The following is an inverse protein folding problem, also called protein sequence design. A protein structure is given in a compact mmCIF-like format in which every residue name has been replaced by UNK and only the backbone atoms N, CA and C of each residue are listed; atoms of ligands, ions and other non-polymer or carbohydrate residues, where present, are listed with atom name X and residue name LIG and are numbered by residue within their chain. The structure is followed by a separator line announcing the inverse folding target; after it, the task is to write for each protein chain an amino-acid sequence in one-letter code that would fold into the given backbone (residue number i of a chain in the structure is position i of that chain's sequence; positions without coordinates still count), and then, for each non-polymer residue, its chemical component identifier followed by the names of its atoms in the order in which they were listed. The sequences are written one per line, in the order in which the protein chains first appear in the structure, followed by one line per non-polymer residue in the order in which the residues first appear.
data_IF_740206010117
#
_entry.id   IF_740206010117
#
_cell.length_a   1.000
_cell.length_b   1.000
_cell.length_c   1.000
_cell.angle_alpha   90.00
_cell.angle_beta   90.00
_cell.angle_gamma   90.00
#
_symmetry.space_group_name_H-M   'P 1'
#
loop_
_entity.id
_entity.type
_entity.pdbx_description
1 polymer ?
#
# COMPACT_ATOMS: atom_id res chain seq x y z
N UNK A 1 2.54 -22.41 41.42
CA UNK A 1 2.82 -21.33 41.07
C UNK A 1 4.40 -21.44 40.29
N UNK A 2 4.20 -21.04 38.97
CA UNK A 2 5.58 -21.28 37.78
C UNK A 2 4.91 -20.16 37.08
N UNK A 3 5.58 -19.07 36.80
CA UNK A 3 5.66 -17.99 36.29
C UNK A 3 5.95 -18.12 34.78
N UNK A 4 5.36 -17.83 33.95
CA UNK A 4 5.95 -17.41 31.92
C UNK A 4 5.40 -16.58 32.08
N UNK A 5 6.23 -15.55 32.21
CA UNK A 5 6.37 -14.31 31.16
C UNK A 5 7.21 -14.67 30.03
N UNK A 6 5.42 -14.39 28.86
CA UNK A 6 6.19 -14.41 27.52
C UNK A 6 6.36 -13.10 27.07
N UNK A 7 6.73 -12.14 26.51
CA UNK A 7 6.77 -10.79 25.81
C UNK A 7 6.28 -11.21 24.47
N UNK A 8 5.27 -10.88 24.88
CA UNK A 8 4.46 -10.31 23.03
C UNK A 8 4.85 -9.25 22.71
N UNK A 9 5.67 -9.30 22.07
CA UNK A 9 6.47 -8.24 20.99
C UNK A 9 5.57 -8.47 20.08
N UNK A 10 5.27 -7.32 18.89
CA UNK A 10 4.75 -5.87 18.93
C UNK A 10 4.15 -5.69 17.28
N UNK A 11 3.32 -4.58 17.43
CA UNK A 11 3.18 -3.87 15.75
C UNK A 11 2.21 -3.96 15.35
N UNK A 12 1.34 -3.35 14.48
CA UNK A 12 0.36 -2.60 13.57
C UNK A 12 0.21 -3.83 12.83
N UNK A 13 -1.24 -4.25 11.97
CA UNK A 13 -2.10 -4.79 11.22
C UNK A 13 -3.19 -4.94 10.73
N UNK A 14 -2.99 -4.41 9.41
CA UNK A 14 -3.87 -4.60 8.43
C UNK A 14 -3.38 -5.76 7.27
N UNK A 15 -3.50 -6.84 8.05
CA UNK A 15 -3.67 -8.75 7.55
C UNK A 15 -3.10 -9.20 8.26
N UNK A 16 -4.03 -10.18 9.67
CA UNK A 16 -3.52 -10.83 10.16
C UNK A 16 -2.23 -10.35 11.82
N UNK A 17 -2.10 -10.82 13.35
CA UNK A 17 -1.36 -10.60 13.98
C UNK A 17 -0.31 -11.59 13.51
N UNK A 18 0.93 -11.48 13.93
CA UNK A 18 2.31 -11.85 13.15
C UNK A 18 2.27 -11.45 11.68
N UNK A 19 3.02 -10.27 11.39
CA UNK A 19 4.36 -10.60 10.49
C UNK A 19 5.26 -8.99 10.72
N UNK A 20 6.55 -9.08 11.29
CA UNK A 20 7.26 -7.89 11.99
C UNK A 20 7.74 -7.52 10.51
N UNK A 21 8.43 -8.99 9.50
CA UNK A 21 9.43 -8.76 8.36
C UNK A 21 9.21 -7.77 7.36
N UNK A 22 8.05 -8.43 6.81
CA UNK A 22 7.92 -7.78 5.36
C UNK A 22 6.60 -6.49 5.17
N UNK A 23 5.68 -6.32 5.73
CA UNK A 23 5.23 -5.05 5.97
C UNK A 23 5.46 -3.59 6.68
N UNK A 24 6.13 -4.40 7.72
CA UNK A 24 7.21 -2.36 8.17
C UNK A 24 8.00 -2.03 7.11
N UNK A 25 8.43 -2.89 6.52
CA UNK A 25 9.17 -1.68 5.52
C UNK A 25 8.75 -0.87 4.23
N UNK A 26 7.71 -1.86 3.94
CA UNK A 26 6.59 -1.52 2.59
C UNK A 26 5.43 0.21 2.91
N UNK A 27 5.77 0.10 3.89
CA UNK A 27 4.80 0.82 4.46
C UNK A 27 5.42 2.49 4.94
N UNK A 28 6.75 2.12 5.60
CA UNK A 28 7.86 2.95 6.24
C UNK A 28 8.93 3.63 5.25
N UNK A 29 8.75 3.40 4.04
CA UNK A 29 10.13 3.44 3.04
C UNK A 29 9.30 4.30 2.01
N UNK A 30 8.21 3.88 1.65
CA UNK A 30 7.32 4.79 0.46
C UNK A 30 6.36 5.43 0.81
N UNK A 31 6.88 6.96 -0.05
CA UNK A 31 6.20 7.91 0.31
C UNK A 31 4.77 8.07 -1.02
N UNK A 32 3.96 8.74 -0.92
CA UNK A 32 2.71 8.74 -2.03
C UNK A 32 2.30 9.91 -1.86
N UNK A 33 1.73 11.06 -2.51
CA UNK A 33 1.01 11.75 -2.97
C UNK A 33 0.33 12.20 -3.53
N UNK A 34 -0.83 12.85 -2.39
CA UNK A 34 -2.40 12.63 -3.01
C UNK A 34 -2.44 13.40 -4.39
N UNK A 35 -3.42 13.33 -5.26
CA UNK A 35 -3.58 13.86 -6.77
C UNK A 35 -4.23 15.13 -6.67
N UNK A 36 -5.18 15.83 -5.90
CA UNK A 36 -5.82 16.74 -5.15
C UNK A 36 -6.10 16.73 -3.81
N UNK A 37 -6.00 18.03 -3.50
CA UNK A 37 -6.15 18.46 -1.86
C UNK A 37 -7.74 18.08 -1.82
N UNK A 38 -8.09 17.18 -0.39
CA UNK A 38 -9.52 16.44 -0.98
C UNK A 38 -10.60 17.59 0.02
N UNK A 39 -9.84 18.28 0.74
CA UNK A 39 -11.38 19.63 0.87
C UNK A 39 -11.46 20.46 -0.33
N UNK A 40 -10.26 21.42 -1.39
CA UNK A 40 -10.63 22.15 -2.28
C UNK A 40 -10.64 21.98 -3.30
N UNK A 41 -10.48 20.75 -3.84
CA UNK A 41 -10.48 20.07 -5.17
C UNK A 41 -9.05 20.37 -6.07
N UNK A 42 -7.95 21.32 -5.16
CA UNK A 42 -6.94 21.74 -6.05
C UNK A 42 -5.71 20.74 -6.83
N UNK A 43 -5.66 20.42 -7.75
CA UNK A 43 -4.74 19.48 -7.85
C UNK A 43 -3.24 20.08 -7.32
N UNK A 44 -3.07 19.07 -6.54
CA UNK A 44 -1.52 19.03 -5.90
C UNK A 44 -0.98 18.50 -7.05
N UNK A 45 0.39 18.94 -6.89
CA UNK A 45 1.82 18.91 -7.95
C UNK A 45 2.89 17.96 -6.68
N UNK A 46 2.92 16.63 -6.46
CA UNK A 46 3.75 16.44 -6.54
C UNK A 46 5.13 15.89 -7.46
N UNK A 47 6.05 16.83 -7.18
CA UNK A 47 7.42 16.08 -7.79
C UNK A 47 8.18 14.73 -7.02
N UNK A 48 8.64 14.00 -8.10
CA UNK A 48 9.49 12.71 -7.41
C UNK A 48 10.80 12.78 -6.79
N UNK A 49 11.34 11.72 -6.92
CA UNK A 49 13.16 11.73 -6.55
C UNK A 49 12.97 12.13 -7.59
N UNK A 50 14.18 13.03 -8.09
CA UNK A 50 14.75 13.33 -9.14
C UNK A 50 15.79 12.14 -9.71
N UNK A 51 15.80 11.44 -11.04
CA UNK A 51 16.67 10.45 -11.41
C UNK A 51 16.00 9.02 -10.74
N UNK A 52 15.58 8.75 -10.65
CA UNK A 52 14.48 7.22 -9.86
C UNK A 52 14.67 6.60 -12.00
N UNK A 53 14.81 7.37 -12.82
CA UNK A 53 14.66 6.58 -14.33
C UNK A 53 16.18 6.86 -14.69
N UNK A 54 17.26 7.38 -14.51
CA UNK A 54 17.92 7.53 -14.71
C UNK A 54 19.23 6.62 -14.27
N UNK A 55 18.25 5.96 -12.48
CA UNK A 55 19.31 5.29 -11.60
C UNK A 55 18.58 3.85 -12.67
N UNK A 56 17.43 3.59 -12.77
CA UNK A 56 17.05 2.34 -13.13
C UNK A 56 17.75 2.26 -14.75
N UNK A 57 18.29 3.05 -15.40
CA UNK A 57 18.71 3.06 -16.33
C UNK A 57 20.06 2.56 -16.39
N UNK A 58 20.72 2.60 -15.43
CA UNK A 58 22.26 2.12 -15.05
C UNK A 58 22.02 0.63 -14.44
N UNK A 59 21.12 0.26 -14.15
CA UNK A 59 20.88 -0.62 -13.48
C UNK A 59 20.91 -1.86 -15.04
N UNK A 60 21.86 -3.06 -14.64
CA UNK A 60 21.40 -4.02 -15.74
C UNK A 60 20.03 -5.17 -16.07
N UNK A 61 19.42 -5.44 -17.52
CA UNK A 61 18.24 -5.08 -17.48
C UNK A 61 17.96 -6.90 -16.90
N UNK A 62 18.52 -7.56 -16.89
CA UNK A 62 18.53 -9.06 -16.40
C UNK A 62 18.31 -8.73 -14.18
N UNK A 63 17.75 -7.54 -13.60
CA UNK A 63 17.77 -7.20 -12.51
C UNK A 63 16.36 -7.25 -12.49
N UNK A 64 15.90 -7.35 -11.10
CA UNK A 64 14.29 -6.65 -10.37
C UNK A 64 14.84 -5.88 -9.79
N UNK A 65 13.66 -5.00 -9.89
CA UNK A 65 13.60 -3.78 -8.75
C UNK A 65 12.22 -3.27 -8.18
N UNK A 66 12.05 -3.06 -7.04
CA UNK A 66 10.81 -2.17 -6.74
C UNK A 66 10.74 -0.93 -7.01
N UNK A 67 9.36 -0.14 -7.70
CA UNK A 67 9.03 0.67 -8.12
C UNK A 67 8.03 1.15 -6.97
N UNK A 68 8.06 2.55 -6.46
CA UNK A 68 6.61 3.08 -5.93
C UNK A 68 6.19 4.33 -6.86
N UNK A 69 5.34 4.48 -6.95
CA UNK A 69 4.66 6.03 -7.92
C UNK A 69 3.33 6.00 -7.11
N UNK A 70 3.15 7.73 -7.27
CA UNK A 70 1.59 8.17 -7.27
C UNK A 70 0.91 8.07 -8.70
N UNK A 71 -0.45 8.38 -8.33
CA UNK A 71 -0.91 8.69 -9.85
C UNK A 71 -1.44 10.07 -9.97
N UNK A 72 -1.90 10.30 -10.68
CA UNK A 72 -2.05 12.31 -10.74
C UNK A 72 -3.73 12.47 -10.63
N UNK A 73 -4.06 11.32 -10.70
CA UNK A 73 -6.04 11.10 -10.04
C UNK A 73 -6.05 10.35 -9.31
N UNK A 74 -7.24 10.31 -8.30
CA UNK A 74 -7.62 8.85 -7.31
C UNK A 74 -7.91 7.88 -8.71
N UNK A 75 -7.91 6.74 -8.61
CA UNK A 75 -7.99 5.74 -9.01
C UNK A 75 -9.12 4.81 -8.54
N UNK A 76 -10.28 4.04 -9.02
CA UNK A 76 -10.11 2.56 -8.66
C UNK A 76 -9.08 2.04 -8.54
N UNK A 77 -9.14 0.59 -7.81
CA UNK A 77 -8.00 -0.31 -7.88
C UNK A 77 -8.56 -1.51 -9.07
N UNK A 78 -9.21 -1.42 -9.66
CA UNK A 78 -9.14 -1.82 -10.85
C UNK A 78 -8.78 -1.15 -12.30
N UNK A 79 -9.25 0.06 -11.87
CA UNK A 79 -8.27 1.14 -12.99
C UNK A 79 -6.75 0.99 -13.22
N UNK A 80 -6.42 0.76 -11.70
CA UNK A 80 -4.90 1.07 -11.32
C UNK A 80 -4.66 -0.52 -12.02
N UNK A 81 -5.16 -1.50 -11.64
CA UNK A 81 -5.04 -2.94 -12.32
C UNK A 81 -4.70 -2.78 -13.69
N UNK A 82 -5.82 -2.70 -14.58
CA UNK A 82 -5.80 -2.13 -16.05
C UNK A 82 -5.23 -1.50 -16.46
N UNK A 83 -4.39 -0.21 -16.03
CA UNK A 83 -3.55 0.50 -16.10
C UNK A 83 -1.98 -0.42 -16.45
N UNK A 84 -1.80 -1.31 -15.33
CA UNK A 84 -0.65 -1.79 -15.49
C UNK A 84 -0.76 -2.73 -16.03
N UNK A 85 -1.60 -3.45 -16.15
CA UNK A 85 -1.68 -5.15 -17.13
C UNK A 85 -0.65 -4.95 -18.68
N UNK A 86 -0.92 -3.86 -19.23
CA UNK A 86 0.30 -4.11 -20.32
C UNK A 86 2.00 -4.06 -19.74
N UNK A 87 2.11 -3.71 -18.50
CA UNK A 87 3.42 -4.36 -18.19
C UNK A 87 3.52 -5.78 -17.51
N UNK A 88 4.74 -6.23 -17.88
CA UNK A 88 4.82 -7.91 -16.94
C UNK A 88 5.49 -7.23 -15.50
N UNK A 89 4.78 -6.85 -14.61
CA UNK A 89 4.62 -5.96 -13.56
C UNK A 89 3.83 -6.65 -12.48
N UNK A 90 4.37 -7.13 -11.63
CA UNK A 90 3.65 -7.56 -10.16
C UNK A 90 3.12 -6.24 -9.16
N UNK A 91 1.99 -6.12 -8.77
CA UNK A 91 1.34 -5.14 -7.87
C UNK A 91 1.39 -5.57 -6.32
N UNK A 92 2.39 -4.88 -5.72
CA UNK A 92 2.84 -5.61 -4.09
C UNK A 92 1.90 -4.36 -3.10
N UNK A 93 1.26 -3.40 -3.60
CA UNK A 93 0.67 -2.64 -2.77
C UNK A 93 0.47 -1.74 -3.52
N UNK A 94 -1.21 -1.07 -2.83
CA UNK A 94 -1.81 0.35 -3.20
C UNK A 94 -2.53 1.33 -2.42
N UNK A 95 -1.80 2.10 -2.04
CA UNK A 95 -2.44 3.25 -0.85
C UNK A 95 -3.93 3.38 -1.20
N UNK A 96 -4.79 3.31 -0.61
CA UNK A 96 -6.36 3.43 -0.04
C UNK A 96 -6.26 5.35 0.07
N UNK A 97 -6.87 5.85 -0.55
CA UNK A 97 -7.58 6.92 -0.36
C UNK A 97 -9.14 6.50 0.86
N UNK A 98 -8.74 7.02 2.03
CA UNK A 98 -9.72 6.85 2.66
C UNK A 98 -10.88 7.65 3.86
N UNK A 99 -11.06 9.02 2.97
CA UNK A 99 -11.40 10.24 4.01
C UNK A 99 -10.57 11.24 4.48
N UNK A 100 -9.70 10.86 4.55
CA UNK A 100 -8.45 12.21 5.64
C UNK A 100 -8.69 13.14 5.09
N UNK A 101 -8.70 14.50 5.44
CA UNK A 101 -9.21 15.72 5.48
C UNK A 101 -10.71 15.90 5.09
N UNK A 102 -11.73 14.63 4.44
CA UNK A 102 -13.14 14.85 4.77
C UNK A 102 -13.58 14.52 6.07
N UNK A 103 -13.49 13.32 6.50
CA UNK A 103 -14.17 12.74 7.24
C UNK A 103 -13.35 12.98 9.01
N UNK A 104 -11.99 12.65 8.42
CA UNK A 104 -10.87 13.22 10.13
C UNK A 104 -10.11 13.65 9.33
N UNK A 105 -9.09 14.37 10.82
CA UNK A 105 -7.97 14.94 9.99
C UNK A 105 -7.30 13.89 10.61
N UNK A 106 -5.71 13.24 9.40
CA UNK A 106 -4.99 11.93 9.75
C UNK A 106 -4.01 12.79 10.87
N UNK A 107 -3.53 11.83 11.28
CA UNK A 107 -2.47 11.56 12.80
C UNK A 107 -1.15 12.32 12.21
N UNK A 108 -1.00 12.32 11.22
CA UNK A 108 -0.02 12.62 10.50
C UNK A 108 0.22 12.66 9.25
N UNK A 109 0.90 13.84 8.41
CA UNK A 109 1.10 14.16 7.35
C UNK A 109 1.92 14.86 7.09
N UNK A 110 2.69 15.00 5.83
CA UNK A 110 3.63 15.72 5.53
C UNK A 110 3.84 16.23 3.85
N UNK A 111 4.39 17.59 3.58
CA UNK A 111 4.50 17.76 2.20
C UNK A 111 5.24 19.20 2.15
N UNK A 112 5.24 19.83 1.01
CA UNK A 112 5.87 20.91 0.89
C UNK A 112 5.37 21.72 -0.46
N UNK A 113 5.44 23.14 -0.48
CA UNK A 113 4.75 23.39 -1.71
C UNK A 113 3.15 23.20 -1.71
N UNK A 114 3.20 22.58 -3.15
CA UNK A 114 2.00 21.95 -3.55
C UNK A 114 1.66 20.67 -3.71
N UNK A 115 1.93 19.80 -2.34
CA UNK A 115 2.15 18.24 -1.89
C UNK A 115 1.59 17.86 -0.63
N UNK A 116 0.85 17.02 -1.00
CA UNK A 116 0.65 16.33 0.56
C UNK A 116 0.67 15.08 0.56
N UNK A 117 1.13 14.55 1.93
CA UNK A 117 1.48 12.95 1.55
C UNK A 117 1.09 12.71 3.17
N UNK A 118 0.38 11.52 3.62
CA UNK A 118 -0.29 10.96 4.73
C UNK A 118 0.29 9.96 5.23
N UNK A 119 0.73 9.72 6.62
CA UNK A 119 1.83 8.74 7.24
C UNK A 119 1.18 7.96 7.52
N UNK A 120 -0.02 7.63 7.85
CA UNK A 120 -1.01 6.70 8.69
C UNK A 120 -1.82 6.23 7.31
N UNK A 121 -1.15 5.58 6.73
CA UNK A 121 -2.15 5.35 4.99
C UNK A 121 -2.48 3.51 5.14
N UNK A 122 -3.58 3.55 4.99
CA UNK A 122 -4.27 2.23 4.65
C UNK A 122 -3.80 1.93 3.22
N UNK A 123 -3.78 0.53 3.05
CA UNK A 123 -3.30 -0.16 1.48
C UNK A 123 -4.29 -1.77 1.53
N UNK A 124 -4.18 -1.37 -0.06
CA UNK A 124 -4.44 -2.81 -0.29
C UNK A 124 -3.39 -3.89 -0.69
N UNK A 125 -3.41 -5.24 -0.30
CA UNK A 125 -2.43 -6.21 -1.14
C UNK A 125 -3.24 -7.19 -1.63
N UNK A 126 -2.79 -7.78 -2.69
CA UNK A 126 -3.22 -9.39 -2.68
C UNK A 126 -3.78 -9.85 -2.15
N UNK A 127 -4.84 -10.87 -1.85
CA UNK A 127 -5.36 -12.27 -0.75
C UNK A 127 -4.28 -13.07 -0.74
N UNK A 128 -4.34 -13.90 0.34
CA UNK A 128 -3.45 -14.68 0.57
C UNK A 128 -4.30 -16.30 0.74
N UNK A 129 -3.65 -17.23 0.16
CA UNK A 129 -4.23 -18.84 0.00
C UNK A 129 -3.69 -19.37 1.65
N UNK A 130 -4.69 -19.52 2.15
CA UNK A 130 -4.64 -20.21 3.82
C UNK A 130 -4.71 -21.66 3.25
N UNK A 131 -3.70 -23.24 3.17
CA UNK A 131 -3.63 -23.86 3.29
C UNK A 131 -4.35 -24.34 4.61
N UNK A 132 -4.86 -25.78 4.74
CA UNK A 132 -5.63 -26.15 5.88
C UNK A 132 -5.09 -25.57 7.04
N UNK A 133 -4.03 -26.29 7.02
CA UNK A 133 -2.85 -26.67 7.68
C UNK A 133 -2.44 -24.44 8.31
N UNK A 134 -2.72 -23.82 9.53
CA UNK A 134 -2.71 -22.89 9.99
C UNK A 134 -1.52 -22.46 10.41
N UNK A 135 -0.47 -23.65 10.05
CA UNK A 135 1.41 -23.24 9.91
C UNK A 135 1.96 -23.22 8.66
N UNK A 136 1.28 -22.79 7.48
CA UNK A 136 2.11 -22.52 6.35
C UNK A 136 1.90 -21.09 6.64
N UNK A 137 3.09 -19.83 6.26
CA UNK A 137 3.11 -19.12 5.74
C UNK A 137 2.81 -18.94 4.58
N UNK A 138 1.32 -18.27 4.75
CA UNK A 138 0.85 -18.46 3.23
C UNK A 138 1.17 -17.20 2.72
N UNK A 139 1.30 -17.40 1.47
CA UNK A 139 2.33 -15.90 0.78
C UNK A 139 1.33 -15.06 0.23
N UNK A 140 1.64 -13.90 0.25
CA UNK A 140 0.54 -12.78 -0.08
C UNK A 140 0.49 -13.25 -1.89
N UNK A 141 -0.58 -13.08 -2.40
CA UNK A 141 -0.33 -13.02 -3.97
C UNK A 141 -0.13 -11.77 -4.15
N UNK A 142 -0.13 -11.57 -5.81
CA UNK A 142 -0.14 -10.31 -5.62
C UNK A 142 -1.28 -9.68 -6.06
N UNK A 143 -1.08 -8.21 -6.16
CA UNK A 143 -2.93 -7.35 -6.41
C UNK A 143 -3.03 -7.63 -7.82
N UNK A 144 -4.24 -8.54 -8.38
CA UNK A 144 -4.73 -8.74 -9.74
C UNK A 144 -5.74 -8.71 -9.90
N UNK A 145 -6.43 -9.03 -11.01
CA UNK A 145 -7.84 -8.62 -11.10
C UNK A 145 -8.91 -9.92 -10.50
N UNK A 146 -8.02 -11.39 -10.47
CA UNK A 146 -8.45 -12.50 -10.12
C UNK A 146 -8.60 -12.47 -8.40
N UNK A 147 -7.38 -11.83 -7.90
CA UNK A 147 -7.52 -11.42 -6.21
C UNK A 147 -7.87 -10.66 -5.57
N UNK A 148 -8.59 -9.22 -6.00
CA UNK A 148 -9.02 -7.94 -5.86
C UNK A 148 -10.44 -7.96 -5.34
N UNK A 149 -11.07 -8.99 -5.24
CA UNK A 149 -12.55 -8.76 -4.51
C UNK A 149 -12.50 -9.66 -3.28
N UNK A 150 -11.53 -10.71 -3.50
CA UNK A 150 -11.11 -11.18 -2.02
C UNK A 150 -10.27 -10.12 -0.95
N UNK A 151 -9.21 -9.49 -1.95
CA UNK A 151 -8.26 -8.46 -0.75
C UNK A 151 -9.29 -7.81 -0.31
N UNK A 152 -10.43 -6.98 -1.12
CA UNK A 152 -11.22 -5.92 -0.75
C UNK A 152 -12.09 -6.54 0.43
N UNK A 153 -13.02 -7.85 0.05
CA UNK A 153 -13.39 -8.39 1.19
C UNK A 153 -12.85 -8.73 2.78
N UNK A 154 -11.41 -9.47 2.21
CA UNK A 154 -10.60 -9.82 3.73
C UNK A 154 -10.49 -8.56 4.33
N UNK A 155 -10.57 -7.09 3.77
CA UNK A 155 -9.82 -5.62 4.17
C UNK A 155 -11.24 -5.44 5.13
N UNK A 156 -12.69 -5.44 4.32
CA UNK A 156 -13.62 -5.11 5.18
C UNK A 156 -13.69 -5.99 6.62
N UNK A 157 -13.49 -6.69 6.30
CA UNK A 157 -13.98 -8.55 7.31
C UNK A 157 -13.25 -8.06 8.65
N UNK A 158 -12.15 -7.78 8.34
CA UNK A 158 -10.74 -7.98 9.54
C UNK A 158 -11.06 -6.16 9.73
N UNK A 159 -11.73 -5.59 9.09
CA UNK A 159 -11.89 -3.86 10.06
C UNK A 159 -13.06 -4.49 11.06
N UNK A 160 -13.89 -4.67 10.29
CA UNK A 160 -15.82 -5.19 10.89
C UNK A 160 -15.15 -5.56 12.09
N UNK A 161 -14.35 -7.34 11.86
CA UNK A 161 -13.69 -7.60 13.20
C UNK A 161 -13.28 -6.91 14.66
N UNK A 162 -11.89 -6.34 13.97
CA UNK A 162 -11.55 -5.57 15.07
C UNK A 162 -12.50 -4.39 15.34
N UNK A 163 -13.58 -3.75 15.00
CA UNK A 163 -14.43 -2.84 15.52
C UNK A 163 -15.07 -3.81 16.45
N UNK A 164 -15.85 -4.87 16.48
CA UNK A 164 -16.86 -5.26 17.10
C UNK A 164 -16.15 -6.22 18.17
N UNK A 165 -14.97 -6.88 17.93
CA UNK A 165 -14.35 -7.67 19.24
C UNK A 165 -13.19 -6.94 20.07
N UNK A 166 -12.44 -6.20 19.46
CA UNK A 166 -11.59 -5.24 19.96
C UNK A 166 -12.02 -4.01 20.81
N UNK A 167 -11.18 -3.54 21.67
CA UNK A 167 -11.15 -2.47 22.31
C UNK A 167 -10.37 -0.62 21.45
N UNK A 168 -11.21 -0.11 21.65
CA UNK A 168 -10.91 1.24 20.44
C UNK A 168 -9.52 1.32 20.79
N UNK A 169 -8.75 1.01 22.16
CA UNK A 169 -7.38 1.27 22.61
C UNK A 169 -6.34 0.28 21.92
N UNK A 170 -6.89 -0.81 21.78
CA UNK A 170 -6.26 -2.12 21.53
C UNK A 170 -5.85 -1.48 19.27
N UNK A 171 -6.86 -1.58 19.02
CA UNK A 171 -6.62 -0.83 17.19
C UNK A 171 -6.05 0.52 17.38
N UNK A 172 -6.28 1.75 17.62
CA UNK A 172 -5.87 2.85 17.86
C UNK A 172 -4.22 2.96 18.83
N UNK A 173 -3.95 2.34 19.35
CA UNK A 173 -2.75 2.42 20.50
C UNK A 173 -1.91 1.35 20.57
N UNK A 174 -2.34 0.50 20.31
CA UNK A 174 -1.47 -1.15 20.08
C UNK A 174 -1.20 -1.67 18.71
N UNK A 175 -2.12 -1.15 18.02
CA UNK A 175 -1.81 -1.33 16.56
C UNK A 175 -1.80 -0.16 15.64
N UNK A 176 -1.96 1.04 15.99
CA UNK A 176 -1.86 1.89 15.72
C UNK A 176 -2.62 2.61 13.98
N UNK A 177 -3.74 1.66 14.42
CA UNK A 177 -4.83 1.97 13.25
C UNK A 177 -5.66 3.05 13.75
N UNK A 178 -5.61 3.93 13.54
CA UNK A 178 -6.08 5.27 13.85
C UNK A 178 -7.29 5.61 12.68
N UNK A 179 -8.40 6.15 13.21
CA UNK A 179 -9.80 6.52 12.57
C UNK A 179 -10.55 5.05 12.16
N UNK A 180 -9.82 3.96 12.47
CA UNK A 180 -10.83 2.58 11.69
C UNK A 180 -12.39 2.87 11.55
N UNK A 181 -12.76 3.34 12.65
CA UNK A 181 -14.60 3.24 12.01
C UNK A 181 -14.91 3.99 11.07
N UNK A 182 -13.97 5.45 11.06
CA UNK A 182 -14.13 6.44 9.68
C UNK A 182 -13.70 5.76 8.38
N UNK A 183 -12.73 5.37 8.74
CA UNK A 183 -12.06 4.46 7.59
C UNK A 183 -12.57 3.25 6.54
N UNK A 184 -13.22 2.60 7.63
CA UNK A 184 -14.11 1.11 7.48
C UNK A 184 -15.68 1.98 6.60
N UNK A 185 -16.39 2.56 7.44
CA UNK A 185 -17.36 3.83 6.56
C UNK A 185 -17.30 4.24 5.75
N UNK A 186 -16.02 4.78 5.08
CA UNK A 186 -15.76 5.28 3.88
C UNK A 186 -15.73 4.38 2.60
N UNK A 187 -14.25 3.16 3.30
CA UNK A 187 -14.59 2.49 2.17
C UNK A 187 -15.91 1.64 1.56
N UNK A 188 -16.59 1.24 2.44
CA UNK A 188 -17.89 0.72 2.37
C UNK A 188 -18.90 1.58 1.75
N UNK A 189 -18.71 3.07 1.60
CA UNK A 189 -19.38 3.83 0.72
C UNK A 189 -18.87 4.82 -0.46
N UNK A 190 -18.05 4.40 -0.58
CA UNK A 190 -17.31 5.11 -1.63
C UNK A 190 -16.20 4.14 -2.32
N UNK A 191 -16.42 2.79 -1.95
CA UNK A 191 -15.95 2.07 -2.70
C UNK A 191 -13.85 2.10 -2.73
N UNK A 192 -13.02 1.33 -3.23
CA UNK A 192 -11.16 1.30 -2.98
C UNK A 192 -10.71 2.35 -3.91
N UNK A 193 -10.35 3.31 -3.60
CA UNK A 193 -10.02 4.16 -3.93
C UNK A 193 -8.26 4.31 -4.00
N UNK A 194 -7.83 4.28 -4.93
CA UNK A 194 -5.85 3.98 -4.54
C UNK A 194 -5.45 5.45 -5.51
N UNK A 195 -4.32 5.95 -4.65
CA UNK A 195 -3.79 6.92 -5.49
C UNK A 195 -2.10 6.92 -5.69
N UNK A 196 -2.06 5.66 -6.06
CA UNK A 196 0.01 4.99 -5.98
C UNK A 196 -0.25 3.59 -5.90
N UNK A 197 0.88 2.84 -6.34
CA UNK A 197 1.38 1.34 -5.94
C UNK A 197 2.97 1.10 -6.12
N UNK A 198 2.98 0.31 -4.91
CA UNK A 198 4.29 -0.59 -5.18
C UNK A 198 4.37 -1.62 -5.96
N UNK A 199 5.07 -1.65 -7.43
CA UNK A 199 5.12 -2.40 -8.15
C UNK A 199 6.82 -2.92 -7.93
N UNK A 200 6.77 -4.46 -8.35
CA UNK A 200 7.88 -5.00 -8.73
C UNK A 200 8.10 -5.55 -10.37
N UNK A 201 9.34 -5.95 -10.86
CA UNK A 201 9.54 -6.36 -12.03
C UNK A 201 10.89 -6.47 -12.67
N UNK A 202 11.33 -6.73 -14.10
CA UNK A 202 12.36 -6.71 -14.49
C UNK A 202 12.44 -5.13 -15.16
N UNK A 203 13.53 -4.60 -14.55
CA UNK A 203 14.31 -3.49 -14.65
C UNK A 203 13.33 -3.00 -16.34
N UNK A 204 13.50 -3.61 -17.28
CA UNK A 204 13.04 -3.13 -18.80
C UNK A 204 11.97 -2.97 -18.96
N UNK A 205 11.06 -3.42 -17.96
CA UNK A 205 9.59 -2.71 -18.20
C UNK A 205 9.26 -2.38 -17.01
N UNK A 206 10.03 -1.93 -15.60
CA UNK A 206 9.76 -1.02 -15.15
C UNK A 206 9.96 0.48 -15.56
N UNK A 207 11.10 0.52 -16.69
CA UNK A 207 11.79 1.50 -17.29
C UNK A 207 10.11 1.84 -18.21
N UNK A 208 9.40 0.87 -18.58
CA UNK A 208 8.08 2.25 -19.32
C UNK A 208 7.38 2.71 -18.66
N UNK A 209 7.39 2.97 -17.24
CA UNK A 209 6.52 3.69 -16.70
C UNK A 209 6.74 4.59 -16.58
N UNK A 210 8.13 5.58 -16.78
CA UNK A 210 8.26 7.03 -17.46
C UNK A 210 7.46 7.52 -18.28
N UNK A 211 6.93 6.49 -19.49
CA UNK A 211 6.05 7.10 -20.57
C UNK A 211 4.47 6.71 -19.83
N UNK A 212 4.18 6.62 -19.12
CA UNK A 212 3.05 6.19 -18.16
C UNK A 212 2.59 7.67 -17.60
N UNK A 213 1.60 8.25 -18.27
CA UNK A 213 0.98 10.11 -17.99
C UNK A 213 0.31 10.45 -16.23
N UNK A 214 -0.65 8.98 -16.23
CA UNK A 214 -1.15 8.77 -15.15
C UNK A 214 -0.25 8.50 -13.72
N UNK A 215 1.18 8.30 -13.89
CA UNK A 215 2.20 8.11 -12.60
C UNK A 215 2.84 9.28 -12.84
N UNK A 216 2.89 9.26 -11.35
CA UNK A 216 4.11 10.68 -11.02
C UNK A 216 5.11 10.10 -9.79
N UNK A 217 5.92 11.04 -9.62
CA UNK A 217 6.12 10.74 -7.96
C UNK A 217 7.09 9.70 -7.76
N UNK A 218 8.20 8.65 -8.98
CA UNK A 218 8.24 7.73 -8.65
C UNK A 218 9.50 7.64 -7.63
N UNK A 219 9.30 6.22 -6.86
CA UNK A 219 10.85 6.20 -6.41
C UNK A 219 11.24 4.71 -6.08
N UNK A 220 12.58 4.47 -5.83
CA UNK A 220 13.26 3.29 -6.37
C UNK A 220 13.16 2.49 -4.75
N UNK A 221 12.37 1.71 -4.72
CA UNK A 221 12.38 0.56 -3.55
C UNK A 221 13.68 -0.32 -3.62
N UNK A 222 13.69 -1.75 -3.29
CA UNK A 222 14.95 -2.23 -2.65
C UNK A 222 15.03 -2.93 -4.13
N UNK A 223 16.77 -3.45 -4.43
CA UNK A 223 17.50 -3.65 -5.85
C UNK A 223 17.48 -5.79 -5.52
N UNK A 224 16.91 -6.26 -6.18
CA UNK A 224 17.43 -7.88 -6.35
C UNK A 224 17.62 -8.30 -7.01
N UNK A 225 18.78 -9.26 -7.73
CA UNK A 225 19.66 -9.95 -8.52
C UNK A 225 18.22 -11.03 -8.92
N UNK A 226 18.24 -11.01 -10.58
CA UNK A 226 17.27 -11.89 -10.71
C UNK A 226 18.14 -13.18 -10.76
N UNK A 227 18.14 -14.02 -10.62
CA UNK A 227 18.23 -15.54 -9.81
C UNK A 227 17.23 -16.57 -10.63
N UNK A 228 17.21 -16.70 -11.95
CA UNK A 228 16.38 -17.98 -12.50
C UNK A 228 17.33 -18.83 -12.82
N UNK A 229 17.33 -19.90 -12.02
CA UNK A 229 17.58 -21.46 -12.69
C UNK A 229 16.49 -22.12 -13.02
#
# INVERSE_FOLDING_TARGET
MNTSDKPETLFSFFSTKSIDYYQNNLEENYRFFLPEHPETGETLSAEGENGVWTKLEKIHEGTVAEVSFSTTDFMTAEELISLLEPFDLDILWAPLYTGEFREFEPSGYGGGGNSISIFDTYGLTGGRETEDDYMSEGKMQNLTEETLEESKKMMLTNMDDLLENDPKSYYENFLGLYFLEERYSYLKQNGFQVYGAVVTGPVRELLKLKDVKQLRSPSLGELDYWNWE
#
